data_IF_271157496469
#
_entry.id   IF_271157496469
#
_cell.length_a   1.000
_cell.length_b   1.000
_cell.length_c   1.000
_cell.angle_alpha   90.00
_cell.angle_beta   90.00
_cell.angle_gamma   90.00
#
_symmetry.space_group_name_H-M   'P 1'
#
loop_
_entity.id
_entity.type
_entity.pdbx_description
1 polymer ?
#
# COMPACT_ATOMS: atom_id res chain seq x y z
N UNK A 1 -10.05 -11.45 19.45
CA UNK A 1 -9.57 -10.59 18.33
C UNK A 1 -8.73 -11.48 17.40
N UNK A 2 -9.16 -11.41 15.83
CA UNK A 2 -8.35 -12.45 15.25
C UNK A 2 -7.28 -11.17 14.40
N UNK A 3 -6.79 -11.97 13.61
CA UNK A 3 -5.90 -11.20 12.66
C UNK A 3 -6.53 -11.13 11.26
N UNK A 4 -6.30 -9.61 11.13
CA UNK A 4 -6.80 -9.07 9.62
C UNK A 4 -6.00 -8.91 8.57
N UNK A 5 -6.53 -9.81 7.27
CA UNK A 5 -5.63 -9.23 6.19
C UNK A 5 -6.80 -8.11 5.07
N UNK A 6 -5.85 -6.85 4.87
CA UNK A 6 -6.65 -5.92 4.21
C UNK A 6 -5.69 -6.20 3.04
N UNK A 7 -6.38 -6.15 1.54
CA UNK A 7 -6.31 -6.24 0.63
C UNK A 7 -7.38 -6.13 -0.29
N UNK A 8 -6.29 -5.27 -2.01
CA UNK A 8 -7.07 -4.51 -3.00
C UNK A 8 -6.99 -5.83 -4.04
N UNK A 9 -8.04 -6.02 -5.04
CA UNK A 9 -7.39 -6.34 -5.97
C UNK A 9 -7.08 -5.38 -7.29
N UNK A 10 -6.68 -4.86 -6.89
CA UNK A 10 -6.09 -3.17 -8.01
C UNK A 10 -4.49 -3.78 -7.63
N UNK A 11 -3.58 -4.22 -7.18
CA UNK A 11 -2.54 -4.78 -7.73
C UNK A 11 -2.00 -5.34 -8.53
N UNK A 12 -3.15 -6.09 -9.16
CA UNK A 12 -3.39 -7.06 -10.39
C UNK A 12 -3.26 -6.12 -11.68
N UNK A 13 -3.40 -5.28 -12.01
CA UNK A 13 -3.41 -3.94 -12.50
C UNK A 13 -1.91 -2.93 -12.97
N UNK A 14 -1.49 -3.26 -11.59
CA UNK A 14 -0.08 -2.80 -11.50
C UNK A 14 0.78 -3.15 -13.06
N UNK A 15 0.92 -3.35 -13.58
CA UNK A 15 1.81 -4.04 -14.60
C UNK A 15 3.78 -3.50 -14.70
N UNK A 16 4.21 -4.17 -14.72
CA UNK A 16 5.89 -3.87 -14.34
C UNK A 16 6.50 -4.53 -15.87
N UNK A 17 5.96 -4.96 -16.29
CA UNK A 17 6.63 -5.86 -17.55
C UNK A 17 7.26 -7.61 -17.35
N UNK A 18 7.64 -8.22 -18.48
CA UNK A 18 7.89 -9.30 -18.33
C UNK A 18 8.79 -9.84 -17.18
N UNK A 19 9.21 -10.67 -17.18
CA UNK A 19 10.32 -10.95 -15.94
C UNK A 19 10.94 -9.61 -15.16
N UNK A 20 9.88 -8.65 -14.65
CA UNK A 20 10.27 -7.65 -13.47
C UNK A 20 10.15 -8.58 -12.09
N UNK A 21 10.79 -8.12 -10.89
CA UNK A 21 10.47 -9.05 -9.87
C UNK A 21 9.59 -8.79 -9.18
N UNK A 22 8.93 -7.45 -9.17
CA UNK A 22 7.75 -6.52 -8.55
C UNK A 22 6.40 -6.83 -9.71
N UNK A 23 6.17 -8.00 -9.55
CA UNK A 23 4.51 -8.60 -10.23
C UNK A 23 3.61 -8.75 -9.18
N UNK A 24 2.46 -8.71 -9.83
CA UNK A 24 1.06 -9.06 -9.29
C UNK A 24 1.29 -11.11 -8.82
N UNK A 25 2.22 -11.43 -9.99
CA UNK A 25 1.87 -12.67 -9.67
C UNK A 25 2.58 -13.01 -7.72
N UNK A 26 3.22 -12.09 -7.45
CA UNK A 26 3.92 -12.51 -6.27
C UNK A 26 2.37 -12.16 -5.09
N UNK A 27 2.06 -11.06 -5.45
CA UNK A 27 1.03 -11.13 -4.34
C UNK A 27 -0.29 -12.05 -4.59
N UNK A 28 -0.63 -12.76 -5.61
CA UNK A 28 -1.67 -13.63 -6.43
C UNK A 28 -1.49 -14.90 -5.27
N UNK A 29 -0.15 -15.34 -5.26
CA UNK A 29 0.10 -16.36 -5.00
C UNK A 29 0.19 -16.35 -3.11
N UNK A 30 0.69 -15.16 -2.53
CA UNK A 30 0.48 -14.92 -0.87
C UNK A 30 -1.27 -14.99 -0.55
N UNK A 31 -1.96 -14.27 -1.55
CA UNK A 31 -3.82 -14.18 -1.30
C UNK A 31 -4.25 -15.75 -1.52
N UNK A 32 -3.98 -16.37 -2.24
CA UNK A 32 -4.41 -17.69 -2.45
C UNK A 32 -3.84 -18.65 -0.92
N UNK A 33 -2.37 -18.31 -0.50
CA UNK A 33 -1.85 -19.38 0.37
C UNK A 33 -2.48 -18.66 1.56
N UNK A 34 -2.96 -17.48 2.09
CA UNK A 34 -4.06 -17.01 3.34
C UNK A 34 -5.51 -17.29 3.26
N UNK A 35 -5.51 -17.55 1.98
CA UNK A 35 -7.40 -17.92 1.96
C UNK A 35 -7.59 -19.27 2.25
N UNK A 36 -6.58 -20.32 2.44
CA UNK A 36 -6.80 -21.54 2.96
C UNK A 36 -6.91 -21.59 4.34
N UNK A 37 -6.59 -20.04 5.08
CA UNK A 37 -6.64 -19.94 6.44
C UNK A 37 -8.26 -19.38 6.92
N UNK A 38 -8.81 -19.87 8.00
CA UNK A 38 -9.77 -19.56 8.44
C UNK A 38 -10.16 -18.67 9.30
N UNK A 39 -9.66 -18.24 10.14
CA UNK A 39 -8.72 -17.38 11.12
C UNK A 39 -8.58 -16.39 11.01
N UNK A 40 -8.53 -15.64 9.64
CA UNK A 40 -8.27 -14.30 9.22
C UNK A 40 -9.88 -13.64 8.59
N UNK A 41 -9.98 -12.69 9.38
CA UNK A 41 -10.38 -11.36 8.92
C UNK A 41 -10.19 -10.99 7.28
N UNK A 42 -10.83 -10.49 6.36
CA UNK A 42 -10.92 -10.17 5.32
C UNK A 42 -11.18 -8.52 5.07
N UNK A 43 -10.48 -7.70 4.74
CA UNK A 43 -11.15 -6.46 4.74
C UNK A 43 -10.63 -5.92 3.24
N UNK A 44 -11.50 -5.00 2.26
CA UNK A 44 -10.93 -3.65 1.79
C UNK A 44 -10.40 -2.40 1.91
N UNK A 45 -9.66 -1.87 1.59
CA UNK A 45 -8.98 -1.01 2.31
C UNK A 45 -10.01 0.32 2.13
N UNK A 46 -9.50 1.12 2.93
CA UNK A 46 -10.74 2.59 2.66
C UNK A 46 -10.14 3.48 1.82
N UNK A 47 -10.75 4.41 0.94
CA UNK A 47 -9.77 5.79 0.87
C UNK A 47 -9.44 6.58 1.58
N UNK A 48 -8.65 6.91 1.25
CA UNK A 48 -7.90 8.13 2.54
C UNK A 48 -7.32 9.62 1.82
N UNK A 49 -7.18 10.42 2.80
CA UNK A 49 -6.85 11.76 2.18
C UNK A 49 -5.25 11.66 1.45
N UNK A 50 -5.29 12.07 0.15
CA UNK A 50 -3.84 11.94 -0.60
C UNK A 50 -2.81 12.69 0.25
N UNK A 51 -3.35 13.93 0.71
CA UNK A 51 -2.41 14.92 1.52
C UNK A 51 -1.42 14.48 2.73
N UNK A 52 -2.01 12.92 3.17
CA UNK A 52 -1.29 12.15 3.97
C UNK A 52 0.28 11.66 3.62
N UNK A 53 0.25 11.62 2.11
CA UNK A 53 1.71 11.29 1.16
C UNK A 53 2.30 12.50 1.77
N UNK A 54 2.14 14.20 1.69
CA UNK A 54 2.91 15.22 1.85
C UNK A 54 3.57 15.50 2.99
N UNK A 55 3.07 14.42 4.24
CA UNK A 55 3.51 14.70 5.47
C UNK A 55 5.09 13.25 5.91
N UNK A 56 5.11 12.34 4.58
CA UNK A 56 6.31 11.57 4.17
C UNK A 56 7.32 12.16 3.38
N UNK A 57 6.91 12.78 2.40
CA UNK A 57 7.78 12.63 1.16
C UNK A 57 7.56 14.17 0.82
N UNK A 58 8.40 15.24 0.05
CA UNK A 58 8.69 15.98 -0.48
C UNK A 58 7.00 16.39 -1.08
N UNK A 59 6.25 17.73 -1.24
CA UNK A 59 5.56 18.09 -1.95
C UNK A 59 5.66 18.09 -3.42
N UNK A 60 6.93 18.46 -4.05
CA UNK A 60 7.10 18.23 -5.32
C UNK A 60 7.42 17.40 -5.85
N UNK A 61 7.30 16.51 -4.98
CA UNK A 61 8.32 14.59 -5.50
C UNK A 61 6.55 13.66 -5.73
N UNK A 62 5.35 14.61 -4.82
CA UNK A 62 4.31 13.50 -4.64
C UNK A 62 3.62 14.14 -6.04
N UNK A 63 3.74 15.29 -5.66
CA UNK A 63 3.45 15.96 -7.46
C UNK A 63 3.54 15.51 -8.56
N UNK A 64 4.68 15.47 -9.04
CA UNK A 64 5.16 15.14 -10.07
C UNK A 64 5.12 13.35 -9.86
N UNK A 65 4.90 12.51 -9.17
CA UNK A 65 4.73 11.04 -9.14
C UNK A 65 2.64 10.85 -9.73
N UNK A 66 2.33 12.12 -9.17
CA UNK A 66 0.59 11.98 -9.44
C UNK A 66 0.61 12.10 -11.19
N UNK A 67 1.51 12.71 -11.41
CA UNK A 67 1.42 13.31 -12.94
C UNK A 67 2.45 12.17 -13.97
N UNK A 68 2.77 11.04 -13.43
CA UNK A 68 4.09 10.53 -13.72
C UNK A 68 2.85 9.56 -14.76
N UNK A 69 1.77 8.87 -14.24
CA UNK A 69 1.04 7.92 -14.79
C UNK A 69 0.59 8.51 -15.78
N UNK A 70 1.01 6.64 -17.00
CA UNK A 70 0.98 7.01 -18.19
C UNK A 70 -0.88 6.73 -18.23
N UNK A 71 -1.20 7.21 -19.73
CA UNK A 71 -2.30 6.12 -19.79
C UNK A 71 -2.82 5.22 -20.47
N UNK A 72 -1.47 5.31 -21.47
CA UNK A 72 -1.85 3.25 -21.94
C UNK A 72 -0.16 3.17 -21.91
N UNK A 73 0.06 1.73 -21.53
CA UNK A 73 1.05 1.14 -21.72
C UNK A 73 2.15 0.88 -20.62
N UNK A 74 3.73 1.24 -20.56
CA UNK A 74 4.72 1.11 -19.42
C UNK A 74 4.96 2.40 -19.58
N UNK A 75 5.27 2.93 -18.30
CA UNK A 75 6.31 4.06 -18.16
C UNK A 75 7.95 3.95 -17.32
N UNK A 76 9.16 4.04 -18.05
CA UNK A 76 9.64 3.33 -16.76
C UNK A 76 10.12 5.05 -16.03
N UNK A 77 9.72 5.12 -14.96
CA UNK A 77 10.16 6.43 -13.32
C UNK A 77 11.46 6.09 -13.63
N UNK A 78 12.06 5.45 -13.29
CA UNK A 78 13.51 5.51 -13.17
C UNK A 78 14.35 4.09 -13.67
N UNK A 79 15.38 3.79 -13.48
CA UNK A 79 16.36 2.92 -14.16
C UNK A 79 15.76 1.18 -13.85
N UNK A 80 15.11 0.78 -12.86
CA UNK A 80 13.93 -0.47 -12.64
C UNK A 80 12.78 0.28 -12.08
N UNK A 81 12.14 1.30 -12.02
CA UNK A 81 10.70 1.11 -11.71
C UNK A 81 9.50 1.50 -12.73
N UNK A 82 9.21 0.43 -13.41
CA UNK A 82 8.22 0.98 -14.69
C UNK A 82 6.88 0.70 -13.73
N UNK A 83 5.78 1.44 -14.42
CA UNK A 83 4.85 2.22 -14.05
C UNK A 83 3.62 1.82 -14.87
N UNK A 84 2.54 1.34 -15.12
CA UNK A 84 1.30 1.12 -15.53
C UNK A 84 -0.38 2.27 -15.19
N UNK A 85 -0.82 2.63 -16.00
CA UNK A 85 -2.29 3.14 -16.04
C UNK A 85 -3.06 2.50 -14.60
N UNK A 86 -2.82 1.48 -14.39
CA UNK A 86 -3.52 0.81 -12.96
C UNK A 86 -2.27 0.90 -11.70
N UNK A 87 -1.69 1.47 -12.09
CA UNK A 87 -0.13 1.42 -10.75
C UNK A 87 -0.91 2.68 -9.95
N UNK A 88 -1.45 3.55 -10.53
CA UNK A 88 -1.80 4.94 -9.31
C UNK A 88 -2.74 4.67 -8.17
N UNK A 89 -3.52 3.41 -8.48
CA UNK A 89 -4.72 2.87 -7.70
C UNK A 89 -4.28 2.01 -6.87
N UNK A 90 -3.25 1.26 -7.60
CA UNK A 90 -2.77 0.30 -6.68
C UNK A 90 -1.87 0.51 -5.65
N UNK A 91 -0.77 1.78 -6.10
CA UNK A 91 -0.24 2.38 -5.01
C UNK A 91 -0.93 3.01 -4.07
N UNK A 92 -2.00 3.99 -4.31
CA UNK A 92 -2.83 4.44 -3.45
C UNK A 92 -3.94 3.12 -2.26
N UNK A 93 -4.33 2.09 -2.70
CA UNK A 93 -4.82 1.48 -1.98
C UNK A 93 -3.92 0.91 -1.72
N UNK A 94 -2.89 0.70 -1.85
CA UNK A 94 -1.57 0.08 -1.02
C UNK A 94 -1.54 0.79 0.29
N UNK A 95 -1.34 2.14 0.37
CA UNK A 95 -1.05 3.10 1.49
C UNK A 95 -2.52 2.74 2.07
N UNK A 96 -3.26 2.69 1.49
CA UNK A 96 -4.77 2.58 2.45
C UNK A 96 -4.93 1.75 3.59
N UNK A 97 -4.44 0.17 2.65
CA UNK A 97 -4.00 -0.97 3.79
C UNK A 97 -3.37 -0.95 4.57
N UNK A 98 -2.31 -0.13 4.53
CA UNK A 98 -1.42 0.12 5.79
C UNK A 98 -2.39 1.11 7.19
N UNK A 99 -2.99 2.11 6.33
CA UNK A 99 -3.30 3.12 7.20
C UNK A 99 -4.67 2.70 8.12
N UNK A 100 -5.39 1.62 7.12
CA UNK A 100 -6.20 1.03 7.72
C UNK A 100 -6.32 -0.24 8.64
N UNK A 101 -4.79 -0.63 8.43
CA UNK A 101 -4.28 -1.83 9.06
C UNK A 101 -4.10 -1.36 10.54
N UNK A 102 -2.89 0.20 10.84
CA UNK A 102 -2.94 1.25 11.71
C UNK A 102 -4.16 1.20 12.45
N UNK A 103 -5.50 2.10 12.02
CA UNK A 103 -6.17 2.45 12.81
C UNK A 103 -6.81 0.80 13.74
N UNK A 104 -7.27 -0.11 12.64
CA UNK A 104 -7.91 -1.19 12.97
C UNK A 104 -6.97 -1.42 14.51
N UNK A 105 -6.12 -1.59 14.76
CA UNK A 105 -5.04 -2.01 15.36
C UNK A 105 -5.27 -1.27 16.82
N UNK A 106 -5.05 0.35 16.85
CA UNK A 106 -5.11 1.02 17.64
C UNK A 106 -6.33 1.15 18.04
N UNK A 107 -7.74 1.05 17.15
CA UNK A 107 -8.86 1.04 17.81
C UNK A 107 -9.27 -0.69 18.51
N UNK A 108 -8.22 -1.22 18.73
CA UNK A 108 -8.66 -2.54 19.30
C UNK A 108 -9.22 -3.88 18.17
N UNK A 109 -9.45 -3.19 16.79
CA UNK A 109 -10.75 -4.13 16.12
C UNK A 109 -9.54 -5.48 15.77
N UNK A 110 -8.72 -5.62 15.79
CA UNK A 110 -7.58 -6.42 15.59
C UNK A 110 -6.47 -6.99 16.77
N UNK A 111 -6.23 -8.18 16.59
CA UNK A 111 -5.19 -8.57 17.45
C UNK A 111 -3.61 -7.85 17.04
N UNK A 112 -3.57 -8.36 15.68
CA UNK A 112 -2.33 -9.10 15.35
C UNK A 112 -2.16 -7.43 14.79
N UNK A 113 -0.74 -6.82 15.16
CA UNK A 113 -0.25 -5.79 14.12
C UNK A 113 0.16 -4.55 15.07
N UNK A 114 -0.75 -4.49 16.52
CA UNK A 114 -0.33 -3.34 17.69
C UNK A 114 1.37 -3.66 17.71
N UNK A 115 1.94 -4.43 18.16
CA UNK A 115 3.20 -4.47 18.68
C UNK A 115 3.95 -4.26 17.55
N UNK A 116 3.55 -4.61 16.05
CA UNK A 116 4.08 -4.22 14.82
C UNK A 116 4.15 -2.50 14.12
N UNK A 117 3.34 -2.47 14.40
CA UNK A 117 2.50 -1.00 13.84
C UNK A 117 3.28 0.36 14.98
N UNK A 118 3.10 -0.18 16.56
CA UNK A 118 4.02 0.23 17.70
C UNK A 118 5.58 0.68 17.12
N UNK A 119 6.13 -0.44 17.28
CA UNK A 119 7.48 -0.61 16.30
C UNK A 119 8.04 0.12 15.11
N UNK A 120 6.77 0.01 14.54
CA UNK A 120 6.98 0.88 12.94
C UNK A 120 6.86 2.50 13.39
N UNK A 121 5.88 2.86 14.03
CA UNK A 121 5.73 3.96 14.61
C UNK A 121 6.84 4.57 15.41
N UNK A 122 7.63 3.82 16.69
CA UNK A 122 8.69 3.92 17.01
C UNK A 122 9.64 4.18 16.61
N UNK A 123 9.95 3.42 15.41
CA UNK A 123 11.06 3.84 14.52
C UNK A 123 11.16 4.85 13.32
N UNK A 124 10.56 5.30 12.87
CA UNK A 124 9.47 6.52 12.32
C UNK A 124 9.39 7.42 12.82
N UNK A 125 10.14 8.42 13.79
CA UNK A 125 8.52 9.37 14.84
C UNK A 125 8.50 9.96 13.43
N UNK A 126 7.36 10.37 13.70
CA UNK A 126 6.58 11.38 12.85
C UNK A 126 7.33 12.63 12.96
N UNK A 127 8.04 13.19 12.56
CA UNK A 127 8.31 14.75 13.30
C UNK A 127 7.46 15.47 13.25
N UNK A 128 6.75 15.57 13.62
CA UNK A 128 5.49 17.04 14.10
C UNK A 128 6.36 18.33 13.51
N UNK A 129 7.34 18.48 12.99
CA UNK A 129 7.38 19.76 12.96
C UNK A 129 6.59 20.73 11.72
N UNK A 130 5.97 21.35 12.65
CA UNK A 130 4.92 22.09 12.48
C UNK A 130 5.92 23.14 12.41
N UNK A 131 5.97 23.77 11.59
CA UNK A 131 6.44 25.37 10.57
C UNK A 131 5.78 26.18 10.29
#
# INVERSE_FOLDING_TARGET
MKTAVINSDTYEKHITGDGHPEQPKRVIAIKERLKKRKDLIWEKPKKFDPIILKKAHDESYVDMIQKSFPKEGLKLLDGDTLISPGSEKAIMDAVGCVIQAIEGVENKKFKNGVRKAQKLLARFPIHSDSR
#
